data_IF_706543141865
#
_entry.id   IF_706543141865
#
_cell.length_a   1.000
_cell.length_b   1.000
_cell.length_c   1.000
_cell.angle_alpha   90.00
_cell.angle_beta   90.00
_cell.angle_gamma   90.00
#
_symmetry.space_group_name_H-M   'P 1'
#
loop_
_entity.id
_entity.type
_entity.pdbx_description
1 polymer ?
#
# COMPACT_ATOMS: atom_id res chain seq x y z
N UNK A 1 5.26 -10.24 11.48
CA UNK A 1 6.44 -8.79 11.04
C UNK A 1 7.79 -8.96 11.40
N UNK A 2 8.43 -10.48 10.72
CA UNK A 2 9.98 -10.05 10.87
C UNK A 2 10.60 -10.20 9.53
N UNK A 3 10.93 -9.30 9.07
CA UNK A 3 11.85 -8.60 7.59
C UNK A 3 11.82 -7.33 7.46
N UNK A 4 10.82 -6.13 7.57
CA UNK A 4 11.54 -4.97 7.56
C UNK A 4 10.83 -3.91 9.13
N UNK A 5 11.62 -2.65 8.87
CA UNK A 5 10.84 -1.67 9.80
C UNK A 5 10.15 -0.62 8.93
N UNK A 6 9.18 0.35 9.70
CA UNK A 6 8.85 1.42 9.25
C UNK A 6 9.31 2.60 10.02
N UNK A 7 9.40 3.62 9.60
CA UNK A 7 9.35 4.83 10.09
C UNK A 7 8.52 5.49 10.79
N UNK A 8 8.88 6.42 11.95
CA UNK A 8 7.46 6.59 12.75
C UNK A 8 7.01 7.83 11.96
N UNK A 9 6.94 8.45 11.21
CA UNK A 9 6.21 8.77 9.95
C UNK A 9 5.82 7.47 8.66
N UNK A 10 6.43 6.82 8.15
CA UNK A 10 5.58 6.01 7.86
C UNK A 10 4.33 5.22 8.34
N UNK A 11 4.77 4.95 9.81
CA UNK A 11 3.51 3.87 10.61
C UNK A 11 2.14 5.21 10.58
N UNK A 12 2.08 6.53 10.65
CA UNK A 12 1.40 7.69 10.88
C UNK A 12 0.68 7.34 9.50
N UNK A 13 1.25 7.44 8.53
CA UNK A 13 1.16 7.55 6.64
C UNK A 13 0.16 5.90 6.58
N UNK A 14 0.49 4.93 7.01
CA UNK A 14 -0.10 3.81 6.57
C UNK A 14 -1.67 4.05 7.77
N UNK A 15 -1.12 4.72 9.16
CA UNK A 15 -2.28 4.46 9.29
C UNK A 15 -3.67 5.81 8.83
N UNK A 16 -3.12 6.90 8.50
CA UNK A 16 -3.98 7.84 7.41
C UNK A 16 -5.12 7.35 6.35
N UNK A 17 -3.86 6.40 5.71
CA UNK A 17 -4.62 5.64 4.43
C UNK A 17 -5.58 4.79 4.79
N UNK A 18 -5.74 4.21 6.23
CA UNK A 18 -6.62 3.26 6.47
C UNK A 18 -7.88 3.68 6.63
N UNK A 19 -7.66 5.07 7.83
CA UNK A 19 -8.75 5.81 7.84
C UNK A 19 -9.59 6.46 6.87
N UNK A 20 -8.77 7.15 5.75
CA UNK A 20 -9.59 7.85 4.56
C UNK A 20 -9.93 6.58 3.58
N UNK A 21 -9.41 5.16 3.92
CA UNK A 21 -9.57 4.39 2.90
C UNK A 21 -11.31 3.97 3.11
N UNK A 22 -10.98 3.67 5.29
CA UNK A 22 -12.28 3.21 5.36
C UNK A 22 -13.48 4.64 5.73
N UNK A 23 -13.01 5.65 5.68
CA UNK A 23 -14.46 6.51 5.54
C UNK A 23 -14.92 6.86 4.12
N UNK A 24 -13.97 6.62 2.79
CA UNK A 24 -14.59 6.64 1.70
C UNK A 24 -14.78 5.76 0.83
N UNK A 25 -14.51 4.26 1.44
CA UNK A 25 -14.80 2.71 0.35
C UNK A 25 -15.75 2.27 1.44
N UNK A 26 -14.75 1.64 2.49
CA UNK A 26 -15.06 0.41 3.53
C UNK A 26 -13.90 0.35 4.38
N UNK A 27 -14.16 -0.12 5.41
CA UNK A 27 -13.07 -0.38 6.35
C UNK A 27 -12.76 -1.89 5.76
N UNK A 28 -13.58 -2.89 4.80
CA UNK A 28 -13.09 -4.32 4.42
C UNK A 28 -11.84 -3.41 2.83
N UNK A 29 -12.19 -2.82 2.36
CA UNK A 29 -11.63 -2.24 1.58
C UNK A 29 -10.12 -1.29 1.99
N UNK A 30 -10.23 -0.88 3.34
CA UNK A 30 -9.03 -0.36 3.86
C UNK A 30 -8.16 -1.52 4.81
N UNK A 31 -8.69 -2.53 5.08
CA UNK A 31 -7.66 -3.99 5.30
C UNK A 31 -7.27 -4.45 4.13
N UNK A 32 -7.64 -4.77 2.86
CA UNK A 32 -7.29 -5.09 1.81
C UNK A 32 -5.83 -4.36 1.45
N UNK A 33 -6.38 -3.05 1.53
CA UNK A 33 -5.11 -2.35 0.95
C UNK A 33 -4.03 -2.38 2.51
N UNK A 34 -4.03 -2.44 3.89
CA UNK A 34 -3.11 -2.46 4.44
C UNK A 34 -2.19 -3.57 4.13
N UNK A 35 -2.97 -4.85 3.84
CA UNK A 35 -2.64 -6.79 3.51
C UNK A 35 -1.64 -6.70 2.30
N UNK A 36 -1.92 -5.84 1.20
CA UNK A 36 -1.24 -5.53 -0.04
C UNK A 36 0.17 -4.48 0.51
N UNK A 37 0.08 -3.53 1.23
CA UNK A 37 1.27 -2.44 1.76
C UNK A 37 2.31 -3.72 2.77
N UNK A 38 2.07 -4.27 3.27
CA UNK A 38 2.27 -5.23 4.02
C UNK A 38 3.23 -6.43 3.24
N UNK A 39 2.31 -7.15 2.38
CA UNK A 39 2.85 -8.26 1.44
C UNK A 39 3.62 -7.39 0.44
N UNK A 40 3.55 -6.17 0.09
CA UNK A 40 4.74 -5.48 -0.64
C UNK A 40 6.17 -5.38 0.06
N UNK A 41 5.90 -4.92 1.16
CA UNK A 41 6.91 -4.81 2.19
C UNK A 41 7.72 -6.13 2.55
N UNK A 42 6.98 -6.91 2.53
CA UNK A 42 7.84 -8.37 3.05
C UNK A 42 8.41 -9.53 1.78
N UNK A 43 7.90 -8.96 0.91
CA UNK A 43 8.56 -9.31 -0.90
C UNK A 43 10.18 -8.79 -0.97
N UNK A 44 10.09 -7.04 -0.53
CA UNK A 44 11.00 -6.33 -0.90
C UNK A 44 12.13 -6.81 0.89
N UNK A 45 11.53 -7.33 1.55
CA UNK A 45 12.45 -7.45 2.65
C UNK A 45 12.90 -9.23 2.64
N UNK A 46 12.19 -9.90 1.44
CA UNK A 46 12.80 -11.19 1.04
C UNK A 46 13.72 -10.94 -0.18
N UNK A 47 13.92 -9.96 -0.83
CA UNK A 47 14.70 -9.77 -1.44
C UNK A 47 13.77 -10.29 -3.40
N UNK A 48 12.31 -10.68 -3.19
CA UNK A 48 11.72 -10.64 -4.20
C UNK A 48 10.84 -9.80 -5.11
N UNK A 49 11.25 -8.50 -4.20
CA UNK A 49 10.80 -7.54 -5.19
C UNK A 49 12.12 -6.65 -4.96
N UNK A 50 12.43 -6.23 -5.85
CA UNK A 50 12.94 -5.03 -6.05
C UNK A 50 12.99 -3.42 -6.25
N UNK A 51 12.83 -2.03 -6.03
CA UNK A 51 12.30 -1.45 -6.06
C UNK A 51 13.21 -0.59 -7.17
N UNK A 52 12.60 0.36 -7.72
CA UNK A 52 13.18 1.33 -8.74
C UNK A 52 13.85 3.00 -8.24
N UNK A 53 15.10 3.03 -8.54
CA UNK A 53 15.82 3.93 -7.62
C UNK A 53 15.04 5.45 -8.20
N UNK A 54 14.66 6.27 -7.23
CA UNK A 54 14.11 7.49 -6.89
C UNK A 54 15.49 8.71 -6.44
N UNK A 55 16.28 8.41 -7.22
CA UNK A 55 18.06 8.44 -7.05
C UNK A 55 16.93 10.48 -7.42
N UNK A 56 16.21 11.06 -8.28
CA UNK A 56 15.89 12.20 -8.35
C UNK A 56 15.20 12.75 -7.32
N UNK A 57 14.89 12.67 -5.96
CA UNK A 57 14.98 12.70 -4.47
C UNK A 57 16.01 12.52 -3.68
N UNK A 58 16.71 11.52 -3.51
CA UNK A 58 17.75 10.98 -3.05
C UNK A 58 18.58 9.76 -3.64
N UNK A 59 19.62 10.07 -3.40
CA UNK A 59 20.19 8.67 -4.13
C UNK A 59 20.50 7.38 -3.83
N UNK A 60 19.92 7.27 -2.18
CA UNK A 60 20.24 5.92 -1.48
C UNK A 60 18.53 5.18 -1.61
N UNK A 61 17.55 6.17 -2.24
CA UNK A 61 16.21 5.73 -1.96
C UNK A 61 15.80 4.92 -3.20
N UNK A 62 14.63 3.87 -2.47
CA UNK A 62 14.55 3.34 -3.88
C UNK A 62 12.74 3.29 -3.67
N UNK A 63 11.83 3.47 -4.82
CA UNK A 63 10.53 3.16 -4.87
C UNK A 63 10.15 2.25 -5.29
N UNK A 64 8.86 1.39 -4.68
CA UNK A 64 8.09 0.09 -5.34
C UNK A 64 6.86 0.82 -5.84
N UNK A 65 6.20 0.38 -7.06
CA UNK A 65 5.05 0.25 -7.35
C UNK A 65 4.03 -0.84 -6.66
N UNK A 66 3.21 -0.61 -6.17
CA UNK A 66 1.91 -1.41 -5.79
C UNK A 66 1.42 -1.91 -6.65
N UNK A 67 1.64 -3.16 -7.04
CA UNK A 67 1.15 -4.30 -8.22
C UNK A 67 -0.35 -4.16 -8.35
N UNK A 68 -1.00 -3.24 -8.80
CA UNK A 68 -2.84 -3.76 -9.04
C UNK A 68 -3.10 -4.77 -9.45
N UNK A 69 -2.84 -5.63 -9.38
CA UNK A 69 -2.94 -7.29 -9.27
C UNK A 69 -4.06 -7.65 -8.32
N UNK A 70 -5.41 -7.55 -8.27
CA UNK A 70 -6.05 -7.53 -7.39
C UNK A 70 -7.74 -7.39 -7.78
N UNK A 71 -8.79 -8.44 -7.75
CA UNK A 71 -9.74 -8.35 -8.51
C UNK A 71 -10.98 -7.22 -8.25
N UNK A 72 -11.55 -6.56 -9.26
CA UNK A 72 -12.75 -5.71 -8.92
C UNK A 72 -11.99 -4.90 -8.03
N UNK A 73 -12.11 -3.45 -8.62
CA UNK A 73 -12.53 -2.14 -8.10
C UNK A 73 -13.97 -2.09 -8.66
N UNK A 74 -14.97 -3.14 -8.24
CA UNK A 74 -16.53 -3.40 -8.63
C UNK A 74 -16.78 -2.14 -7.53
N UNK A 75 -16.60 -0.65 -8.53
CA UNK A 75 -17.71 0.51 -8.35
C UNK A 75 -18.91 0.38 -8.62
N UNK A 76 -19.87 0.01 -7.93
CA UNK A 76 -20.86 -0.35 -7.63
C UNK A 76 -21.74 0.96 -8.47
N UNK A 77 -21.99 1.07 -9.73
CA UNK A 77 -23.13 2.14 -10.28
C UNK A 77 -24.08 1.54 -9.71
N UNK A 78 -24.29 2.41 -8.96
CA UNK A 78 -25.88 2.50 -8.71
C UNK A 78 -26.65 3.15 -9.24
N UNK A 79 -27.02 2.42 -9.75
CA UNK A 79 -28.32 2.95 -10.90
C UNK A 79 -29.50 4.13 -10.05
N UNK A 80 -29.51 5.34 -10.31
CA UNK A 80 -30.28 5.85 -9.65
C UNK A 80 -31.60 5.89 -10.86
N UNK A 81 -32.57 4.81 -10.14
CA UNK A 81 -34.08 5.03 -11.08
C UNK A 81 -34.78 6.04 -10.76
#
# INVERSE_FOLDING_TARGET
MSGFRLSPSARADVREIWFDTSDTWSEAQADRYMAHIESTCAKLAAGELTGRSAGEFRKTILRSRWSLTSPSTNRGTGQAN
#
